data_IF_435210459010
#
_entry.id   IF_435210459010
#
_cell.length_a   1.000
_cell.length_b   1.000
_cell.length_c   1.000
_cell.angle_alpha   90.00
_cell.angle_beta   90.00
_cell.angle_gamma   90.00
#
_symmetry.space_group_name_H-M   'P 1'
#
loop_
_entity.id
_entity.type
_entity.pdbx_description
1 polymer ?
#
# COMPACT_ATOMS: atom_id res chain seq x y z
N UNK A 1 -8.82 -3.46 6.78
CA UNK A 1 -8.20 -3.93 7.60
C UNK A 1 -7.10 -2.97 7.41
N UNK A 2 -6.25 -2.65 8.83
CA UNK A 2 -5.22 -1.94 8.31
C UNK A 2 -3.74 -2.93 9.34
N UNK A 3 -2.97 -2.93 8.20
CA UNK A 3 -1.69 -4.10 8.95
C UNK A 3 -0.43 -2.92 8.56
N UNK A 4 0.00 -2.96 10.24
CA UNK A 4 1.31 -1.90 10.65
C UNK A 4 2.13 -2.62 11.46
N UNK A 5 3.42 -2.06 10.99
CA UNK A 5 4.79 -3.13 12.12
C UNK A 5 5.37 -1.76 12.80
N UNK A 6 5.87 -1.83 13.78
CA UNK A 6 6.99 -1.50 14.50
C UNK A 6 7.99 -1.65 14.91
N UNK A 7 9.07 -1.14 15.58
CA UNK A 7 10.54 -1.35 16.00
C UNK A 7 10.40 -2.73 16.83
N UNK A 8 8.89 -2.93 17.74
CA UNK A 8 8.70 -3.68 18.53
C UNK A 8 8.01 -5.64 18.43
N UNK A 9 7.68 -4.99 17.05
CA UNK A 9 7.13 -6.49 16.38
C UNK A 9 7.50 -6.14 14.90
N UNK A 10 7.73 -7.62 15.05
CA UNK A 10 8.26 -8.30 13.24
C UNK A 10 7.36 -7.83 12.81
N UNK A 11 7.45 -7.48 11.03
CA UNK A 11 6.27 -7.88 10.44
C UNK A 11 6.59 -9.48 9.80
N UNK A 12 6.14 -10.63 10.40
CA UNK A 12 6.65 -12.11 10.00
C UNK A 12 5.57 -11.88 8.45
N UNK A 13 4.87 -11.32 8.52
CA UNK A 13 4.09 -11.75 6.82
C UNK A 13 4.80 -10.38 5.62
N UNK A 14 6.12 -10.22 6.25
CA UNK A 14 6.99 -8.83 5.23
C UNK A 14 8.04 -10.32 4.96
N UNK A 15 7.82 -11.35 5.85
CA UNK A 15 9.20 -12.17 5.79
C UNK A 15 9.02 -12.70 3.91
N UNK A 16 10.33 -11.66 2.84
CA UNK A 16 10.34 -12.47 1.76
C UNK A 16 11.13 -13.93 2.04
N UNK A 17 10.70 -15.24 1.84
CA UNK A 17 11.83 -16.62 1.28
C UNK A 17 11.88 -16.67 0.26
N UNK A 18 12.64 -17.76 0.01
CA UNK A 18 12.70 -18.24 -1.66
C UNK A 18 11.35 -18.65 -2.40
N UNK A 19 9.84 -18.67 -1.39
CA UNK A 19 8.99 -18.83 -2.09
C UNK A 19 7.98 -17.91 -1.86
N UNK A 20 8.11 -16.80 -1.16
CA UNK A 20 7.22 -15.67 -1.04
C UNK A 20 8.40 -14.28 -1.32
N UNK A 21 8.26 -13.89 -2.53
CA UNK A 21 9.04 -12.81 -2.96
C UNK A 21 7.54 -11.68 -2.39
N UNK A 22 6.13 -11.65 -2.71
CA UNK A 22 5.29 -10.85 -2.44
C UNK A 22 5.25 -10.13 -1.15
N UNK A 23 5.69 -10.89 -0.29
CA UNK A 23 5.50 -10.59 1.23
C UNK A 23 6.32 -9.50 1.64
N UNK A 24 6.76 -8.40 0.95
CA UNK A 24 7.60 -7.35 1.36
C UNK A 24 7.07 -6.72 2.01
N UNK A 25 5.82 -6.28 1.34
CA UNK A 25 5.25 -4.71 1.83
C UNK A 25 3.85 -4.88 2.81
N UNK A 26 3.15 -6.03 3.07
CA UNK A 26 2.23 -6.66 3.85
C UNK A 26 1.81 -5.38 5.09
N UNK A 27 3.06 -5.21 5.83
CA UNK A 27 3.28 -4.40 7.06
C UNK A 27 3.61 -3.24 6.80
N UNK A 28 3.39 -2.47 5.92
CA UNK A 28 3.82 -1.18 5.89
C UNK A 28 2.37 0.13 5.36
N UNK A 29 1.31 -0.89 6.62
CA UNK A 29 0.25 0.40 5.67
C UNK A 29 -0.92 -0.55 5.22
N UNK A 30 -0.57 -1.62 4.88
CA UNK A 30 -1.26 -2.47 3.58
C UNK A 30 -2.86 -2.16 4.01
N UNK A 31 -3.98 -1.45 3.60
CA UNK A 31 -5.17 -1.60 4.07
C UNK A 31 -6.28 -2.62 3.05
N UNK A 32 -6.98 -3.19 3.68
CA UNK A 32 -8.12 -3.83 2.18
C UNK A 32 -9.02 -3.67 2.65
N UNK A 33 -10.01 -3.55 1.66
CA UNK A 33 -11.77 -2.70 1.91
C UNK A 33 -12.29 -4.50 1.23
N UNK A 34 -13.33 -4.58 1.84
CA UNK A 34 -14.31 -5.75 1.53
C UNK A 34 -15.69 -6.04 2.23
N UNK A 35 -16.03 -6.35 0.90
CA UNK A 35 -17.59 -6.03 0.63
C UNK A 35 -18.30 -7.26 0.25
N UNK A 36 -17.86 -7.84 -0.58
CA UNK A 36 -18.67 -9.37 -1.21
C UNK A 36 -17.37 -10.32 -0.62
N UNK A 37 -16.31 -10.55 -0.60
CA UNK A 37 -14.91 -10.97 0.03
C UNK A 37 -14.43 -11.75 -1.51
N UNK A 38 -14.58 -10.65 -2.68
CA UNK A 38 -14.24 -11.51 -4.12
C UNK A 38 -13.30 -10.24 -4.30
N UNK A 39 -12.97 -8.96 -3.71
CA UNK A 39 -12.48 -7.99 -4.15
C UNK A 39 -11.34 -8.64 -4.60
N UNK A 40 -10.29 -9.04 -3.70
CA UNK A 40 -8.84 -9.82 -3.49
C UNK A 40 -8.90 -10.98 -4.18
N UNK A 41 -10.08 -11.65 -4.63
CA UNK A 41 -9.91 -13.29 -4.96
C UNK A 41 -9.13 -13.43 -6.01
N UNK A 42 -7.94 -14.52 -5.81
CA UNK A 42 -7.28 -15.10 -6.99
C UNK A 42 -6.48 -13.77 -7.85
N UNK A 43 -6.02 -12.44 -7.09
CA UNK A 43 -5.48 -11.35 -7.82
C UNK A 43 -3.55 -12.31 -7.70
N UNK A 44 -3.41 -12.49 -6.66
CA UNK A 44 -1.92 -12.56 -6.70
C UNK A 44 -1.19 -12.91 -7.89
N UNK A 45 -1.57 -13.28 -8.82
CA UNK A 45 -1.06 -13.86 -9.84
C UNK A 45 -0.68 -12.78 -10.62
N UNK A 46 -1.44 -11.71 -10.73
CA UNK A 46 -1.18 -10.20 -11.23
C UNK A 46 -1.33 -9.15 -10.43
N UNK A 47 -0.81 -9.45 -9.33
CA UNK A 47 -0.36 -8.39 -8.60
C UNK A 47 0.82 -7.38 -8.24
N UNK A 48 0.60 -6.16 -8.79
CA UNK A 48 1.87 -4.97 -8.67
C UNK A 48 1.93 -5.18 -6.88
N UNK A 49 3.15 -5.73 -6.50
CA UNK A 49 3.65 -5.75 -5.08
C UNK A 49 3.88 -4.55 -4.42
N UNK A 50 4.17 -3.36 -5.70
CA UNK A 50 4.82 -2.55 -5.34
C UNK A 50 3.15 -1.37 -5.15
N UNK A 51 2.15 -1.80 -6.00
CA UNK A 51 1.08 -0.91 -5.41
C UNK A 51 -0.03 -1.59 -4.53
N UNK A 52 0.44 -2.46 -3.83
CA UNK A 52 -0.36 -2.88 -2.66
C UNK A 52 -1.24 -1.79 -1.93
N UNK A 53 -2.18 -2.10 -1.61
CA UNK A 53 -3.11 -1.25 -0.92
C UNK A 53 -3.03 -0.35 0.33
N UNK A 54 -2.83 0.97 0.15
CA UNK A 54 -2.64 1.34 1.32
C UNK A 54 -0.75 2.00 1.39
N UNK A 55 -0.18 1.16 0.64
CA UNK A 55 0.99 1.17 0.69
C UNK A 55 2.14 2.48 -0.12
N UNK A 56 2.53 2.99 0.74
CA UNK A 56 3.67 3.64 0.03
C UNK A 56 5.06 3.52 -0.26
N UNK A 57 5.36 3.61 -1.76
CA UNK A 57 6.68 2.60 -2.00
C UNK A 57 6.77 3.27 -3.73
N UNK A 58 8.21 2.49 -4.04
CA UNK A 58 8.88 3.54 -5.07
C UNK A 58 8.00 2.49 -6.16
N UNK A 59 7.77 3.10 -7.21
CA UNK A 59 7.58 2.40 -8.76
C UNK A 59 8.62 1.95 -9.34
N UNK A 60 7.90 0.20 -9.97
CA UNK A 60 9.15 -0.23 -10.51
C UNK A 60 9.78 -1.51 -9.76
N UNK A 61 9.69 -1.61 -8.49
CA UNK A 61 10.30 -2.70 -7.51
C UNK A 61 9.59 -3.74 -7.67
N UNK A 62 9.11 -4.35 -8.91
CA UNK A 62 8.13 -4.95 -9.17
C UNK A 62 9.06 -6.48 -8.99
N UNK A 63 10.35 -6.43 -9.22
CA UNK A 63 11.54 -7.81 -8.97
C UNK A 63 12.04 -7.27 -8.00
N UNK A 64 11.58 -7.63 -6.86
CA UNK A 64 12.52 -7.71 -5.66
C UNK A 64 12.96 -8.69 -5.70
N UNK A 65 14.68 -8.56 -5.90
CA UNK A 65 15.50 -9.88 -5.25
C UNK A 65 14.94 -10.60 -4.50
N UNK A 66 15.10 -11.66 -4.28
CA UNK A 66 14.41 -12.68 -2.46
C UNK A 66 15.54 -12.21 -1.87
N UNK A 67 15.63 -11.39 -1.09
CA UNK A 67 15.96 -11.51 0.16
C UNK A 67 15.64 -11.87 1.26
N UNK A 68 15.83 -13.36 2.02
CA UNK A 68 15.60 -13.99 2.73
C UNK A 68 15.96 -13.79 4.07
N UNK A 69 14.93 -13.30 4.26
CA UNK A 69 14.87 -12.76 6.42
C UNK A 69 13.84 -13.42 7.03
N UNK A 70 14.34 -14.23 7.67
CA UNK A 70 13.52 -14.97 8.90
C UNK A 70 12.78 -14.29 9.98
N UNK A 71 12.99 -12.94 9.86
CA UNK A 71 12.51 -12.09 10.88
C UNK A 71 11.40 -10.97 10.36
N UNK A 72 11.70 -10.74 9.49
CA UNK A 72 11.05 -10.22 8.58
C UNK A 72 11.52 -8.71 8.21
N UNK A 73 10.35 -7.80 8.10
CA UNK A 73 10.54 -6.19 8.62
C UNK A 73 9.78 -5.57 9.17
N UNK A 74 10.00 -4.71 9.60
CA UNK A 74 9.73 -3.20 10.82
C UNK A 74 9.37 -2.16 10.73
N UNK A 75 8.93 -1.20 11.39
CA UNK A 75 9.65 0.46 11.24
C UNK A 75 10.72 0.23 12.10
N UNK A 76 11.59 1.43 11.50
CA UNK A 76 12.85 2.01 12.78
C UNK A 76 12.29 2.69 14.06
N UNK A 77 10.87 3.02 14.28
CA UNK A 77 10.07 3.84 14.91
C UNK A 77 9.15 2.69 15.90
N UNK A 78 9.03 3.21 17.08
CA UNK A 78 8.06 2.62 18.25
C UNK A 78 6.54 2.92 18.52
N UNK A 79 6.55 3.30 17.19
CA UNK A 79 5.23 3.91 16.97
C UNK A 79 4.26 3.16 16.07
N UNK A 80 2.92 2.09 16.44
CA UNK A 80 2.14 1.79 15.74
C UNK A 80 0.97 1.55 16.68
N UNK A 81 -0.48 2.46 16.89
CA UNK A 81 -0.77 2.12 17.39
C UNK A 81 -2.70 2.12 17.23
N UNK A 82 -3.55 1.62 17.76
CA UNK A 82 -4.96 1.97 17.21
C UNK A 82 -6.08 1.77 18.68
N UNK A 83 -7.11 2.62 18.06
CA UNK A 83 -8.32 2.17 19.13
C UNK A 83 -9.37 2.18 18.41
N UNK A 84 -10.46 2.04 19.07
CA UNK A 84 -11.99 1.59 18.51
C UNK A 84 -12.84 1.79 19.77
N UNK A 85 -13.69 2.55 19.27
CA UNK A 85 -14.94 2.76 20.30
C UNK A 85 -15.95 1.49 20.64
N UNK A 86 -15.96 0.54 19.89
CA UNK A 86 -16.35 -0.59 20.30
C UNK A 86 -17.67 -0.73 19.05
N UNK A 87 -18.02 0.65 18.53
CA UNK A 87 -19.62 0.82 17.50
C UNK A 87 -19.01 0.47 16.29
N UNK A 88 -17.81 0.24 15.84
CA UNK A 88 -17.00 -0.23 14.43
C UNK A 88 -16.31 0.92 14.31
N UNK A 89 -16.33 2.46 14.76
CA UNK A 89 -15.37 3.24 14.26
C UNK A 89 -14.04 3.15 14.83
N UNK A 90 -13.02 3.61 14.42
CA UNK A 90 -12.06 3.24 14.80
C UNK A 90 -10.74 4.48 14.56
N UNK A 91 -9.27 4.13 14.92
CA UNK A 91 -8.52 5.15 14.79
C UNK A 91 -7.24 4.50 14.95
N UNK A 92 -6.50 4.57 13.31
CA UNK A 92 -4.78 3.61 13.49
C UNK A 92 -4.02 4.90 12.92
N UNK A 93 -2.94 4.86 13.55
CA UNK A 93 -1.82 5.55 12.74
C UNK A 93 0.01 4.42 13.35
N UNK A 94 0.51 5.12 12.22
CA UNK A 94 2.29 4.50 12.39
C UNK A 94 2.60 5.72 11.51
N UNK A 95 4.42 5.56 12.30
CA UNK A 95 5.21 5.78 11.82
C UNK A 95 6.33 5.01 10.73
N UNK A 96 5.69 4.78 9.54
CA UNK A 96 6.50 4.15 8.36
C UNK A 96 7.79 4.64 7.92
N UNK A 97 9.28 3.81 8.22
CA UNK A 97 10.25 3.85 7.78
C UNK A 97 10.92 2.34 7.89
N UNK A 98 11.18 1.58 7.05
CA UNK A 98 11.11 0.25 6.92
C UNK A 98 12.57 0.16 6.85
N UNK A 99 12.94 -0.61 8.09
CA UNK A 99 13.90 -1.41 8.42
C UNK A 99 13.75 -3.27 7.89
N UNK A 100 15.05 -3.91 7.96
CA UNK A 100 15.46 -5.15 8.20
C UNK A 100 15.07 -5.90 9.53
N UNK A 101 14.34 -6.56 10.15
CA UNK A 101 14.10 -6.72 11.54
C UNK A 101 15.42 -7.09 12.08
N UNK A 102 15.86 -8.30 11.11
CA UNK A 102 17.35 -8.55 11.86
C UNK A 102 18.51 -7.55 12.07
N UNK A 103 18.77 -6.22 11.85
CA UNK A 103 19.56 -5.40 12.23
C UNK A 103 18.89 -4.30 13.41
N UNK A 104 17.59 -4.65 13.97
CA UNK A 104 17.30 -4.40 15.16
C UNK A 104 19.02 -4.04 16.59
N UNK A 105 19.12 -3.19 16.93
CA UNK A 105 20.12 -3.35 18.28
C UNK A 105 19.91 -4.28 19.17
N UNK A 106 20.53 -5.02 19.41
CA UNK A 106 20.51 -6.25 20.27
C UNK A 106 19.79 -7.55 19.74
N UNK A 107 19.52 -7.53 18.09
CA UNK A 107 19.79 -8.70 17.69
C UNK A 107 20.62 -9.38 16.91
N UNK A 108 20.89 -11.02 17.55
CA UNK A 108 21.93 -11.32 17.13
C UNK A 108 21.06 -12.60 16.18
N UNK A 109 20.74 -12.39 15.00
CA UNK A 109 20.12 -13.38 13.87
C UNK A 109 21.54 -13.67 13.06
N UNK A 110 21.97 -14.50 12.79
CA UNK A 110 22.70 -15.11 12.18
C UNK A 110 22.33 -15.86 10.86
N UNK A 111 20.66 -15.60 10.71
CA UNK A 111 20.30 -16.60 9.89
C UNK A 111 20.17 -15.28 8.76
N UNK A 112 19.96 -13.65 8.55
CA UNK A 112 19.81 -13.15 8.10
C UNK A 112 20.36 -12.98 7.28
N UNK A 113 19.84 -13.29 5.15
CA UNK A 113 20.76 -12.75 4.67
C UNK A 113 20.62 -10.78 4.69
N UNK A 114 22.21 -10.58 4.64
CA UNK A 114 22.12 -8.81 4.66
C UNK A 114 21.95 -8.09 3.25
N UNK A 115 20.87 -8.65 2.49
CA UNK A 115 20.75 -8.43 1.11
C UNK A 115 19.53 -7.46 1.60
N UNK A 116 19.69 -6.30 2.24
CA UNK A 116 19.34 -5.40 1.89
C UNK A 116 19.23 -4.97 0.59
N UNK A 117 17.90 -4.52 -0.08
CA UNK A 117 17.66 -3.62 -1.62
C UNK A 117 17.48 -2.05 -0.62
N UNK A 118 18.58 -1.44 -0.39
CA UNK A 118 18.44 0.35 0.40
C UNK A 118 17.50 1.02 -0.70
N UNK A 119 17.54 0.49 -1.79
CA UNK A 119 16.35 1.39 -2.29
C UNK A 119 15.08 1.51 -1.79
N UNK A 120 14.89 0.37 -1.27
CA UNK A 120 13.66 -0.18 -0.81
C UNK A 120 13.08 0.68 0.49
N UNK A 121 14.27 0.92 1.24
CA UNK A 121 14.19 1.65 2.36
C UNK A 121 14.29 3.32 2.66
N UNK A 122 14.05 3.74 1.41
CA UNK A 122 14.09 5.02 1.16
C UNK A 122 13.05 5.69 1.58
N UNK A 123 11.90 5.67 1.84
CA UNK A 123 11.10 5.94 1.78
C UNK A 123 10.27 6.23 3.53
N UNK A 124 9.92 7.52 4.26
CA UNK A 124 9.48 7.36 5.55
C UNK A 124 8.07 8.05 5.29
N UNK A 125 6.77 7.97 5.85
CA UNK A 125 5.97 8.58 5.84
C UNK A 125 5.01 8.07 7.70
N UNK A 126 4.34 9.76 7.88
CA UNK A 126 3.63 9.19 9.04
C UNK A 126 2.36 8.77 8.46
N UNK A 127 1.74 7.74 8.73
CA UNK A 127 0.29 7.63 8.42
C UNK A 127 -1.16 7.62 9.24
N UNK A 128 -1.95 7.68 9.39
CA UNK A 128 -3.11 7.95 10.02
C UNK A 128 -4.69 7.29 9.68
N UNK A 129 -5.15 6.32 9.97
CA UNK A 129 -6.70 5.84 9.22
C UNK A 129 -7.89 6.47 10.62
N UNK A 130 -8.92 6.62 9.74
CA UNK A 130 -9.59 7.15 10.59
C UNK A 130 -10.95 6.21 10.20
N UNK A 131 -11.39 5.63 10.48
CA UNK A 131 -12.64 4.24 10.15
C UNK A 131 -14.22 5.14 10.86
N UNK A 132 -15.44 5.67 10.29
CA UNK A 132 -16.51 5.67 10.77
C UNK A 132 -17.32 5.21 10.17
N UNK A 133 -18.19 4.11 10.60
CA UNK A 133 -18.92 3.64 9.34
C UNK A 133 -18.96 3.00 8.12
N UNK A 134 -19.37 3.77 6.85
CA UNK A 134 -18.79 2.66 5.67
C UNK A 134 -17.91 4.10 5.30
N UNK A 135 -16.84 4.49 5.94
CA UNK A 135 -16.11 6.02 5.61
C UNK A 135 -14.84 5.81 6.14
N UNK A 136 -13.91 5.65 5.03
CA UNK A 136 -12.16 5.68 5.90
C UNK A 136 -11.64 6.74 5.22
N UNK A 137 -11.26 7.41 6.12
CA UNK A 137 -9.77 8.52 5.60
C UNK A 137 -8.63 8.41 6.16
N UNK A 138 -7.74 8.03 4.84
CA UNK A 138 -6.17 7.73 4.89
C UNK A 138 -5.31 9.37 4.98
N UNK A 139 -4.37 9.15 5.73
CA UNK A 139 -3.93 10.79 5.91
C UNK A 139 -2.41 9.78 5.69
N UNK A 140 -1.90 10.72 4.94
CA UNK A 140 -0.27 10.81 4.76
C UNK A 140 0.27 12.02 4.93
N UNK A 141 1.38 12.16 6.03
CA UNK A 141 2.00 13.30 6.22
C UNK A 141 3.79 13.03 6.17
N UNK A 142 4.95 13.79 5.58
CA UNK A 142 6.28 13.89 5.93
C UNK A 142 6.51 12.71 5.03
N UNK A 143 5.46 12.20 3.73
CA UNK A 143 6.67 11.65 2.56
C UNK A 143 7.46 12.23 2.39
N UNK A 144 8.92 11.06 2.48
CA UNK A 144 10.08 11.20 2.36
C UNK A 144 10.96 10.60 1.02
N UNK A 145 11.31 10.87 0.49
CA UNK A 145 12.26 9.99 -0.48
C UNK A 145 13.29 10.31 -0.61
N UNK A 146 14.61 9.25 0.44
CA UNK A 146 15.69 9.68 0.55
C UNK A 146 16.83 8.57 -0.56
N UNK A 147 16.59 8.39 -1.24
CA UNK A 147 17.14 7.58 -2.29
C UNK A 147 16.86 8.28 -3.73
N UNK A 148 16.77 9.79 -3.97
CA UNK A 148 15.90 10.86 -4.68
C UNK A 148 16.93 10.64 -6.23
N UNK A 149 18.36 9.76 -6.25
CA UNK A 149 18.90 9.32 -7.51
C UNK A 149 18.49 8.08 -8.01
N UNK A 150 17.72 7.50 -7.32
CA UNK A 150 16.83 6.16 -8.22
C UNK A 150 15.82 6.40 -8.79
N UNK A 151 15.50 5.60 -9.98
CA UNK A 151 14.65 5.58 -10.93
C UNK A 151 12.93 5.30 -9.71
N UNK A 152 11.99 5.85 -10.80
CA UNK A 152 10.62 5.84 -10.09
C UNK A 152 10.47 6.63 -9.19
N UNK A 153 8.99 6.71 -9.54
CA UNK A 153 8.58 7.79 -7.94
C UNK A 153 7.89 7.50 -6.85
N UNK A 154 8.13 8.04 -5.94
CA UNK A 154 7.38 7.72 -4.55
C UNK A 154 5.87 7.87 -4.83
N UNK A 155 5.26 6.87 -4.93
CA UNK A 155 3.83 6.53 -5.08
C UNK A 155 3.24 5.99 -3.75
N UNK A 156 1.47 6.80 -3.57
CA UNK A 156 0.68 5.86 -2.52
C UNK A 156 -0.25 5.63 -3.06
N UNK A 157 -0.16 3.95 -2.77
CA UNK A 157 -1.47 3.18 -3.66
C UNK A 157 -3.16 3.73 -3.18
N UNK A 158 -3.67 3.69 -3.37
CA UNK A 158 -5.13 3.55 -2.42
C UNK A 158 -5.65 2.36 -2.07
N UNK A 159 -6.17 1.72 -3.81
CA UNK A 159 -6.65 0.39 -3.56
C UNK A 159 -5.91 -0.38 -4.82
N UNK A 160 -6.11 -1.89 -4.90
CA UNK A 160 -5.70 -2.56 -5.79
C UNK A 160 -6.25 -3.64 -5.68
N UNK A 161 -7.79 -3.82 -6.64
CA UNK A 161 -8.99 -4.82 -6.77
C UNK A 161 -9.06 -5.77 -7.97
N UNK A 162 -9.55 -6.85 -7.69
CA UNK A 162 -10.31 -7.37 -9.10
C UNK A 162 -11.01 -6.60 -9.59
N UNK A 163 -10.96 -5.98 -10.62
CA UNK A 163 -12.15 -5.72 -11.98
C UNK A 163 -13.30 -6.17 -11.63
N UNK A 164 -14.68 -6.04 -10.37
CA UNK A 164 -15.67 -6.87 -10.49
C UNK A 164 -17.32 -6.37 -11.44
N UNK A 165 -16.92 -4.98 -11.49
CA UNK A 165 -18.06 -3.68 -12.12
C UNK A 165 -17.61 -2.46 -12.68
N UNK A 166 -17.98 -2.06 -13.30
CA UNK A 166 -17.98 -0.82 -14.15
C UNK A 166 -17.20 0.13 -13.61
N UNK A 167 -16.18 0.88 -13.74
CA UNK A 167 -15.17 2.07 -13.19
C UNK A 167 -15.33 3.09 -13.77
N UNK A 168 -15.91 4.16 -12.99
CA UNK A 168 -16.42 5.66 -13.54
C UNK A 168 -15.76 6.75 -13.20
N UNK A 169 -15.33 8.06 -13.28
CA UNK A 169 -14.84 9.11 -12.42
C UNK A 169 -16.73 10.09 -12.33
N UNK A 170 -16.64 10.27 -11.24
CA UNK A 170 -18.09 11.09 -10.94
C UNK A 170 -17.38 12.52 -10.36
N UNK A 171 -17.96 13.57 -11.47
CA UNK A 171 -17.45 14.79 -11.17
C UNK A 171 -18.75 15.40 -11.08
N UNK A 172 -19.16 16.04 -10.53
CA UNK A 172 -20.05 17.77 -10.48
C UNK A 172 -21.43 17.04 -10.92
N UNK A 173 -22.15 15.79 -10.38
CA UNK A 173 -22.87 14.93 -10.85
C UNK A 173 -23.08 14.10 -12.48
N UNK A 174 -21.65 14.47 -12.82
CA UNK A 174 -21.58 13.34 -14.22
C UNK A 174 -20.48 12.78 -14.40
N UNK A 175 -21.40 11.43 -14.82
CA UNK A 175 -20.63 10.26 -14.56
C UNK A 175 -19.69 9.70 -15.86
N UNK A 176 -18.66 9.40 -15.94
CA UNK A 176 -17.41 9.07 -16.98
C UNK A 176 -16.96 7.85 -16.98
N UNK A 177 -17.00 6.78 -17.92
CA UNK A 177 -16.79 5.91 -17.86
C UNK A 177 -15.63 5.65 -18.15
N UNK A 178 -14.92 4.91 -17.39
CA UNK A 178 -13.13 4.76 -17.95
C UNK A 178 -13.50 3.02 -18.35
N UNK A 179 -12.75 3.20 -19.81
CA UNK A 179 -12.23 2.40 -20.47
C UNK A 179 -11.08 1.10 -19.46
N UNK A 180 -10.70 0.13 -20.53
CA UNK A 180 -9.43 -0.71 -20.30
C UNK A 180 -8.07 0.52 -20.64
N UNK A 181 -7.15 0.46 -19.75
CA UNK A 181 -6.02 1.49 -19.65
C UNK A 181 -5.41 2.75 -18.54
N UNK A 182 -4.72 2.94 -18.80
CA UNK A 182 -4.45 4.16 -17.88
C UNK A 182 -5.00 5.12 -17.86
N UNK A 183 -5.58 5.63 -17.21
CA UNK A 183 -6.11 6.77 -16.52
C UNK A 183 -5.52 7.94 -15.78
N UNK A 184 -5.85 9.32 -16.12
CA UNK A 184 -4.57 10.32 -15.33
C UNK A 184 -5.58 11.16 -14.92
N UNK A 185 -5.29 11.88 -14.21
CA UNK A 185 -6.15 13.31 -13.95
C UNK A 185 -4.97 13.97 -12.71
N UNK A 186 -5.48 15.39 -12.99
CA UNK A 186 -5.17 16.58 -11.99
C UNK A 186 -6.11 16.78 -10.93
N UNK A 187 -5.86 16.88 -9.67
CA UNK A 187 -6.25 16.95 -8.24
C UNK A 187 -5.75 18.34 -7.94
N UNK A 188 -6.97 19.32 -7.45
CA UNK A 188 -6.91 20.69 -7.04
C UNK A 188 -8.30 21.22 -6.64
N UNK A 189 -8.15 21.82 -5.92
CA UNK A 189 -9.34 22.45 -5.12
C UNK A 189 -10.59 22.86 -6.03
N UNK A 190 -10.96 22.81 -7.27
CA UNK A 190 -11.68 22.95 -8.15
C UNK A 190 -11.89 21.46 -8.96
N UNK A 191 -10.89 20.62 -8.62
CA UNK A 191 -11.17 19.18 -9.36
C UNK A 191 -11.09 17.89 -8.61
N UNK A 192 -11.53 17.22 -7.77
CA UNK A 192 -11.60 16.51 -7.11
C UNK A 192 -12.69 15.04 -7.15
N UNK A 193 -12.63 14.40 -8.42
CA UNK A 193 -13.63 13.66 -8.67
C UNK A 193 -13.47 12.25 -8.08
N UNK A 194 -14.58 12.16 -7.76
CA UNK A 194 -14.51 10.48 -7.16
C UNK A 194 -14.39 9.28 -8.07
N UNK A 195 -13.45 8.46 -7.69
CA UNK A 195 -12.93 7.23 -8.67
C UNK A 195 -14.23 6.02 -7.95
N UNK A 196 -15.20 5.77 -8.96
CA UNK A 196 -16.09 4.78 -8.61
C UNK A 196 -16.22 3.04 -9.56
N UNK A 197 -16.09 2.52 -8.24
CA UNK A 197 -15.77 0.87 -8.93
C UNK A 197 -17.50 0.98 -8.55
N UNK A 198 -18.60 0.56 -9.68
CA UNK A 198 -20.19 0.30 -9.49
C UNK A 198 -20.07 -0.65 -8.17
N UNK A 199 -21.14 -0.72 -7.59
CA UNK A 199 -21.65 -1.43 -6.06
C UNK A 199 -20.45 -1.77 -5.62
N UNK A 200 -19.46 -1.60 -5.36
CA UNK A 200 -18.32 -1.43 -4.98
C UNK A 200 -17.66 -0.68 -3.76
N UNK A 201 -16.67 0.56 -4.59
CA UNK A 201 -16.31 1.29 -3.45
C UNK A 201 -16.11 2.65 -4.20
N UNK A 202 -15.98 3.51 -3.52
CA UNK A 202 -15.43 5.02 -4.19
C UNK A 202 -14.62 5.57 -3.28
N UNK A 203 -13.76 6.50 -4.53
CA UNK A 203 -12.48 6.40 -3.96
C UNK A 203 -12.18 8.56 -4.13
N UNK A 204 -11.67 8.76 -3.39
CA UNK A 204 -11.16 10.67 -3.54
C UNK A 204 -9.89 10.87 -2.94
N UNK A 205 -9.33 11.31 -3.46
CA UNK A 205 -7.88 12.34 -3.35
C UNK A 205 -8.69 13.90 -2.87
N UNK A 206 -7.61 14.10 -1.81
CA UNK A 206 -8.12 15.38 -1.45
C UNK A 206 -7.02 16.23 -1.73
N UNK A 207 -7.31 17.62 -2.12
CA UNK A 207 -6.32 18.48 -2.85
C UNK A 207 -5.28 18.97 -2.43
N UNK A 208 -5.48 18.91 -0.88
CA UNK A 208 -4.31 19.63 -0.34
C UNK A 208 -3.11 18.71 0.10
N UNK A 209 -3.10 16.91 -0.59
CA UNK A 209 -2.66 16.34 -0.34
C UNK A 209 -1.35 15.82 -1.29
N UNK A 210 -2.40 15.75 -2.85
CA UNK A 210 -1.62 15.51 -3.53
C UNK A 210 -2.30 16.41 -5.23
N UNK A 211 -1.56 16.14 -5.95
CA UNK A 211 -1.71 16.88 -7.37
C UNK A 211 -1.76 15.97 -8.63
N UNK A 212 -1.74 14.76 -8.37
CA UNK A 212 -2.22 13.94 -9.35
C UNK A 212 -2.62 12.20 -9.15
N UNK A 213 -3.83 11.95 -9.49
CA UNK A 213 -4.13 10.46 -9.33
C UNK A 213 -4.37 10.20 -10.76
N UNK A 214 -4.18 8.12 -10.60
CA UNK A 214 -4.69 7.82 -11.72
C UNK A 214 -5.15 6.21 -11.30
N UNK A 215 -5.22 5.88 -12.03
CA UNK A 215 -6.19 4.63 -12.03
C UNK A 215 -5.75 3.67 -13.43
N UNK A 216 -5.50 2.43 -13.03
CA UNK A 216 -5.05 1.39 -13.97
C UNK A 216 -6.56 0.07 -14.04
N UNK A 217 -6.79 0.49 -15.34
CA UNK A 217 -8.05 -0.89 -15.31
C UNK A 217 -7.53 -1.68 -16.66
N UNK A 218 -6.89 -3.01 -16.26
CA UNK A 218 -6.28 -3.15 -16.91
C UNK A 218 -5.98 -5.07 -16.45
N UNK A 219 -6.07 -5.91 -17.81
CA UNK A 219 -6.15 -7.66 -17.76
C UNK A 219 -4.30 -7.64 -17.40
N UNK A 220 -4.13 -8.32 -16.45
CA UNK A 220 -2.51 -9.01 -16.23
C UNK A 220 -2.48 -9.99 -16.11
N UNK A 221 -1.55 -11.00 -17.10
CA UNK A 221 -1.08 -12.08 -16.80
C UNK A 221 -1.15 -12.85 -15.72
N UNK A 222 -0.97 -13.78 -15.27
CA UNK A 222 -1.19 -14.07 -14.26
C UNK A 222 0.20 -14.77 -14.00
N UNK A 223 1.29 -14.03 -13.50
CA UNK A 223 2.68 -14.63 -13.44
C UNK A 223 2.72 -15.27 -11.62
N UNK A 224 2.12 -16.56 -11.99
CA UNK A 224 2.43 -17.12 -10.81
C UNK A 224 3.94 -17.38 -11.01
N UNK A 225 4.98 -17.09 -9.71
CA UNK A 225 6.25 -17.38 -9.26
C UNK A 225 6.24 -18.64 -9.15
N UNK A 226 7.05 -19.41 -10.46
CA UNK A 226 7.49 -20.94 -10.54
C UNK A 226 7.81 -20.75 -9.34
N UNK A 227 7.45 -21.45 -8.16
CA UNK A 227 8.07 -22.69 -7.30
C UNK A 227 8.93 -23.53 -7.27
#
# INVERSE_FOLDING_TARGET
MVNMASVRCDGLESAPNFADAYNFYPTDGMTLFQRSGNEYRSIMGGWDVTASPGVTAREGMERLEPVVNWRGYCSKHNYAAAATDGSGDAVAGYIFEKMNASEKEGVNDRGSSAGCNEVLYGVKAYKSYFIQGDYMVALGAGVTNRQSGQPGHIRTTIDQTVLLNDVCLLEKGKKTALSAGVHTWKISGKNTPWLVQEGQFAYRVLPEYSRKAFVACETRPANWVLH
#
